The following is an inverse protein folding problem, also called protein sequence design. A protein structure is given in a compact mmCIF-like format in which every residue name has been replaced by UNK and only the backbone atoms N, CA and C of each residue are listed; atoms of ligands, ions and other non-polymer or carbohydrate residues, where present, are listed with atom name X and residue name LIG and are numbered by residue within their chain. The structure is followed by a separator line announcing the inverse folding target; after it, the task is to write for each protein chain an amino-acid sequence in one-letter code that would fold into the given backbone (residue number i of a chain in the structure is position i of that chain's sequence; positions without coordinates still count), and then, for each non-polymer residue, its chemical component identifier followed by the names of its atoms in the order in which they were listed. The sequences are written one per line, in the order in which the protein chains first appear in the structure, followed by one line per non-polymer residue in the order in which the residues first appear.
data_IF_083946671643
#
_entry.id   IF_083946671643
#
_cell.length_a   1.000
_cell.length_b   1.000
_cell.length_c   1.000
_cell.angle_alpha   90.00
_cell.angle_beta   90.00
_cell.angle_gamma   90.00
#
_symmetry.space_group_name_H-M   'P 1'
#
loop_
_entity.id
_entity.type
_entity.pdbx_description
1 polymer ?
#
# COMPACT_ATOMS: atom_id res chain seq x y z
N UNK A 1 -4.41 2.85 -11.76
CA UNK A 1 -4.91 3.25 -10.06
C UNK A 1 -4.05 4.30 -9.32
N UNK A 2 -4.88 5.13 -8.99
CA UNK A 2 -4.28 6.09 -8.42
C UNK A 2 -3.68 6.27 -7.13
N UNK A 3 -2.94 6.74 -6.77
CA UNK A 3 -2.49 7.09 -5.01
C UNK A 3 -4.04 6.87 -4.11
N UNK A 4 -4.73 7.64 -4.48
CA UNK A 4 -6.02 7.89 -3.69
C UNK A 4 -6.96 6.31 -3.78
N UNK A 5 -6.59 5.70 -4.90
CA UNK A 5 -7.20 4.57 -4.75
C UNK A 5 -6.66 3.43 -3.81
N UNK A 6 -5.54 3.65 -3.25
CA UNK A 6 -4.17 2.97 -2.65
C UNK A 6 -4.95 3.27 -1.32
N UNK A 7 -4.64 4.27 -1.23
CA UNK A 7 -5.04 4.83 0.39
C UNK A 7 -6.54 4.40 0.84
N UNK A 8 -7.71 4.83 -0.01
CA UNK A 8 -8.90 4.18 -0.08
C UNK A 8 -8.99 2.81 0.38
N UNK A 9 -8.46 2.37 -0.29
CA UNK A 9 -8.69 0.46 -0.35
C UNK A 9 -8.21 0.37 1.06
N UNK A 10 -6.82 0.61 1.16
CA UNK A 10 -5.98 0.43 2.77
C UNK A 10 -6.82 0.63 3.48
N UNK A 11 -7.35 1.85 3.74
CA UNK A 11 -7.95 2.34 5.04
C UNK A 11 -9.06 1.42 4.73
N UNK A 12 -10.09 0.89 4.26
CA UNK A 12 -11.25 -0.06 4.12
C UNK A 12 -10.76 -1.37 4.34
N UNK A 13 -9.54 -1.66 3.67
CA UNK A 13 -9.40 -3.02 4.13
C UNK A 13 -9.13 -3.62 5.70
N UNK A 14 -8.27 -2.55 5.95
CA UNK A 14 -8.14 -2.70 7.72
C UNK A 14 -8.67 -1.58 8.87
N UNK A 15 -10.20 -1.10 8.40
CA UNK A 15 -11.32 -0.55 9.24
C UNK A 15 -10.31 0.96 9.97
N UNK A 16 -9.31 1.29 9.18
CA UNK A 16 -9.07 2.59 9.97
C UNK A 16 -9.78 3.55 9.79
N UNK A 17 -10.35 4.35 11.00
CA UNK A 17 -10.54 5.90 11.47
C UNK A 17 -9.47 6.76 11.05
N UNK A 18 -9.94 7.73 10.88
CA UNK A 18 -9.38 9.27 10.91
C UNK A 18 -8.50 9.26 12.02
N UNK A 19 -8.21 9.17 13.05
CA UNK A 19 -7.11 9.22 14.09
C UNK A 19 -6.22 7.75 13.59
N UNK A 20 -6.62 6.77 13.58
CA UNK A 20 -5.19 5.86 13.01
C UNK A 20 -5.03 5.82 11.72
N UNK A 21 -5.47 6.52 10.57
CA UNK A 21 -4.97 7.26 9.36
C UNK A 21 -3.91 8.43 9.75
N UNK A 22 -4.15 9.33 10.42
CA UNK A 22 -3.53 10.75 11.03
C UNK A 22 -2.16 9.92 11.61
N UNK A 23 -2.37 8.37 12.62
CA UNK A 23 -1.48 8.13 13.16
C UNK A 23 -0.56 7.57 12.64
N UNK A 24 -0.68 6.85 11.24
CA UNK A 24 0.04 6.18 10.26
C UNK A 24 0.92 7.11 9.87
N UNK A 25 0.08 8.48 8.90
CA UNK A 25 0.94 9.46 8.33
C UNK A 25 2.31 10.14 9.74
N UNK A 26 1.82 9.89 10.73
CA UNK A 26 2.79 10.64 11.86
C UNK A 26 4.21 9.87 12.29
N UNK A 27 3.82 8.50 12.25
CA UNK A 27 5.16 7.66 11.91
C UNK A 27 5.75 7.18 10.96
N UNK A 28 5.12 7.60 9.51
CA UNK A 28 5.95 7.73 8.66
C UNK A 28 6.85 8.93 8.19
N UNK A 29 6.58 9.83 9.40
CA UNK A 29 7.08 11.47 9.18
C UNK A 29 6.59 12.40 8.71
N UNK A 30 5.33 12.27 8.26
CA UNK A 30 3.86 13.69 7.93
C UNK A 30 3.11 13.86 8.81
N UNK A 31 3.01 14.97 9.12
CA UNK A 31 2.31 15.65 10.01
C UNK A 31 0.65 16.12 9.13
N UNK A 32 -0.37 14.94 9.66
CA UNK A 32 -0.97 15.58 8.57
C UNK A 32 -2.56 16.47 9.06
N UNK A 33 -3.46 16.93 9.05
CA UNK A 33 -4.75 17.20 9.45
C UNK A 33 -5.76 16.19 8.68
N UNK A 34 -7.04 15.92 10.04
CA UNK A 34 -7.93 15.35 9.61
C UNK A 34 -8.70 15.73 7.92
N UNK A 35 -8.81 16.90 8.17
CA UNK A 35 -9.28 17.76 6.61
C UNK A 35 -8.56 16.90 5.67
N UNK A 36 -7.41 17.09 5.73
CA UNK A 36 -6.17 16.51 4.64
C UNK A 36 -6.69 15.21 4.37
N UNK A 37 -6.91 14.02 5.56
CA UNK A 37 -7.24 12.89 5.56
C UNK A 37 -8.64 12.49 4.66
N UNK A 38 -9.27 13.49 5.04
CA UNK A 38 -10.74 13.10 4.41
C UNK A 38 -10.71 14.15 2.56
N UNK A 39 -9.86 14.54 2.47
CA UNK A 39 -10.03 15.12 1.45
C UNK A 39 -8.64 13.98 0.00
N UNK A 40 -8.20 13.84 0.80
CA UNK A 40 -7.38 12.44 -0.19
C UNK A 40 -8.54 11.23 -0.13
N UNK A 41 -9.58 10.78 0.76
CA UNK A 41 -10.29 9.78 0.68
C UNK A 41 -11.38 10.03 -0.13
N UNK A 42 -12.10 11.34 -0.45
CA UNK A 42 -13.15 11.60 -1.45
C UNK A 42 -13.13 11.15 -2.58
N UNK A 43 -14.34 10.71 -3.23
CA UNK A 43 -14.47 10.61 -4.66
C UNK A 43 -13.76 11.56 -5.69
N UNK A 44 -13.52 11.13 -6.87
CA UNK A 44 -12.79 12.19 -8.09
C UNK A 44 -13.82 13.33 -7.92
N UNK A 45 -14.96 13.23 -8.16
CA UNK A 45 -16.15 14.32 -8.63
C UNK A 45 -16.63 15.08 -7.98
N UNK A 46 -15.77 14.45 -6.13
CA UNK A 46 -16.43 15.84 -5.27
C UNK A 46 -15.79 17.34 -4.72
N UNK A 47 -16.21 18.22 -5.10
CA UNK A 47 -15.26 19.64 -4.98
C UNK A 47 -13.98 20.08 -4.07
N UNK A 48 -13.83 19.06 -2.52
CA UNK A 48 -12.72 19.15 -2.00
C UNK A 48 -12.18 18.07 -2.03
N UNK A 49 -11.94 16.83 -3.09
CA UNK A 49 -11.25 15.72 -3.67
C UNK A 49 -10.18 16.64 -3.67
N UNK A 50 -9.06 15.84 -2.80
CA UNK A 50 -7.15 16.36 -3.43
C UNK A 50 -6.29 14.83 -3.88
N UNK A 51 -5.82 15.13 -4.65
CA UNK A 51 -4.89 13.79 -4.87
C UNK A 51 -3.81 13.97 -3.84
N UNK A 52 -3.63 12.74 -3.78
CA UNK A 52 -2.62 12.19 -2.80
C UNK A 52 -1.07 11.81 -3.86
N UNK A 53 0.14 12.96 -3.40
CA UNK A 53 1.26 12.93 -4.12
C UNK A 53 2.09 11.35 -3.62
N UNK A 54 2.98 10.76 -4.31
CA UNK A 54 3.89 9.78 -4.36
C UNK A 54 4.61 9.96 -3.22
N UNK A 55 5.28 10.90 -2.86
CA UNK A 55 6.25 11.39 -1.37
C UNK A 55 5.21 11.09 -0.24
N UNK A 56 3.82 11.62 -0.23
CA UNK A 56 2.76 11.49 0.70
C UNK A 56 2.26 10.17 1.37
N UNK A 57 1.87 9.21 -0.12
CA UNK A 57 1.69 7.80 -0.02
C UNK A 57 2.90 6.87 0.42
N UNK A 58 3.99 7.24 0.20
CA UNK A 58 5.59 6.86 0.45
C UNK A 58 5.79 6.99 1.56
N UNK A 59 4.89 8.32 2.99
CA UNK A 59 5.30 8.41 4.12
C UNK A 59 4.00 7.22 5.29
N UNK A 60 2.73 7.37 4.31
CA UNK A 60 1.64 6.71 4.77
C UNK A 60 2.16 4.85 4.76
N UNK A 61 2.67 4.42 3.91
CA UNK A 61 3.34 2.75 4.08
C UNK A 61 3.92 2.86 4.66
N UNK A 62 5.29 3.69 4.61
CA UNK A 62 6.46 3.70 5.43
C UNK A 62 5.97 3.60 7.17
N UNK A 63 4.49 4.48 7.36
CA UNK A 63 4.31 4.29 8.57
C UNK A 63 3.21 3.00 8.99
N UNK A 64 2.46 2.84 7.49
CA UNK A 64 1.87 1.20 7.95
C UNK A 64 2.81 0.24 8.68
N UNK A 65 4.07 0.38 7.53
CA UNK A 65 5.39 -0.65 8.07
C UNK A 65 5.44 -0.66 9.97
N UNK A 66 6.06 0.93 10.39
CA UNK A 66 5.72 1.10 11.72
C UNK A 66 4.79 0.76 12.47
N UNK A 67 3.41 0.50 12.23
CA UNK A 67 2.80 0.60 13.09
C UNK A 67 2.35 -1.23 12.86
N UNK A 68 2.57 -1.79 12.08
CA UNK A 68 2.34 -3.16 12.04
C UNK A 68 3.58 -3.98 12.45
N UNK A 69 4.94 -3.80 12.45
CA UNK A 69 6.15 -4.30 12.83
C UNK A 69 7.31 -3.31 13.99
N UNK A 70 6.50 -2.18 14.77
CA UNK A 70 7.70 -1.76 15.48
C UNK A 70 8.25 -0.42 14.42
N UNK A 71 8.64 0.26 14.74
CA UNK A 71 9.34 1.54 14.72
C UNK A 71 11.36 0.38 14.65
N UNK A 72 11.90 0.91 13.78
CA UNK A 72 13.22 -0.14 13.93
C UNK A 72 14.63 0.89 14.70
N UNK A 73 15.15 0.14 15.54
CA UNK A 73 16.09 0.80 16.26
C UNK A 73 17.02 2.25 15.31
N UNK A 74 17.37 2.19 14.61
CA UNK A 74 18.54 2.32 14.23
C UNK A 74 18.05 3.07 12.90
N UNK A 75 16.77 3.93 12.29
CA UNK A 75 16.25 4.85 11.77
C UNK A 75 14.73 4.79 11.70
N UNK A 76 14.86 6.33 11.63
CA UNK A 76 12.99 6.78 11.07
C UNK A 76 13.03 6.47 9.35
N UNK A 77 12.04 6.27 9.23
CA UNK A 77 12.15 5.96 7.30
C UNK A 77 12.12 7.08 6.74
N UNK A 78 12.75 7.77 5.86
CA UNK A 78 12.76 8.78 5.33
C UNK A 78 11.88 8.58 3.66
N UNK A 79 10.92 9.49 3.45
CA UNK A 79 9.77 8.94 2.82
C UNK A 79 10.30 9.22 1.46
N UNK A 80 10.48 8.40 0.46
CA UNK A 80 11.16 8.41 -0.77
C UNK A 80 10.35 9.04 -1.66
N UNK A 81 11.03 9.39 -2.87
CA UNK A 81 10.49 11.03 -3.29
C UNK A 81 9.61 10.70 -4.37
N UNK A 82 9.46 9.60 -4.89
CA UNK A 82 8.62 8.91 -5.99
C UNK A 82 8.37 7.41 -5.57
N UNK A 83 7.62 7.15 -5.88
CA UNK A 83 6.38 5.65 -5.53
C UNK A 83 6.06 4.77 -7.02
N UNK A 84 6.78 3.79 -7.14
CA UNK A 84 6.08 2.97 -8.12
C UNK A 84 5.38 2.09 -7.48
N UNK A 85 4.35 1.16 -8.30
CA UNK A 85 3.34 -0.31 -7.91
C UNK A 85 4.50 -1.35 -7.67
N UNK A 86 5.64 -1.38 -7.71
CA UNK A 86 6.86 -2.68 -7.20
C UNK A 86 7.09 -1.87 -5.63
N UNK A 87 7.26 -1.15 -5.87
CA UNK A 87 7.58 0.12 -4.38
C UNK A 87 6.34 -0.23 -3.07
N UNK A 88 5.35 -0.10 -3.68
CA UNK A 88 4.08 -0.12 -3.11
C UNK A 88 3.68 -1.65 -2.44
N UNK A 89 3.65 -2.50 -3.39
CA UNK A 89 4.20 -4.19 -3.63
C UNK A 89 4.50 -4.43 -2.10
N UNK A 90 6.19 -3.91 -2.28
CA UNK A 90 7.31 -4.22 -1.23
C UNK A 90 6.53 -3.41 0.31
N UNK A 91 6.42 -2.44 0.16
CA UNK A 91 6.06 -1.89 1.14
C UNK A 91 4.89 -2.59 1.72
N UNK A 92 3.88 -3.13 1.21
CA UNK A 92 2.83 -4.08 1.86
C UNK A 92 3.17 -5.35 2.41
N UNK A 93 4.26 -6.26 1.28
CA UNK A 93 4.71 -7.23 2.03
C UNK A 93 5.76 -7.13 3.31
N UNK A 94 6.34 -6.18 3.49
CA UNK A 94 6.84 -5.78 4.92
C UNK A 94 6.48 -5.53 5.90
N UNK A 95 4.86 -4.93 5.48
CA UNK A 95 4.35 -4.30 6.45
C UNK A 95 3.49 -5.48 7.25
N UNK A 96 2.59 -6.87 6.57
CA UNK A 96 2.23 -7.54 6.52
C UNK A 96 2.93 -8.24 6.83
N UNK A 97 3.81 -8.52 7.17
CA UNK A 97 4.74 -9.69 7.52
C UNK A 97 4.86 -10.73 6.50
N UNK A 98 4.50 -10.72 5.22
CA UNK A 98 4.23 -11.44 3.87
C UNK A 98 5.20 -12.19 3.60
N UNK A 99 5.06 -13.93 3.92
CA UNK A 99 6.19 -14.27 2.42
C UNK A 99 5.44 -14.61 1.52
N UNK A 100 6.64 -15.54 0.22
CA UNK A 100 5.83 -15.28 -0.93
C UNK A 100 4.96 -16.57 -1.36
N UNK A 101 5.08 -17.34 -0.13
CA UNK A 101 3.57 -18.38 -0.32
C UNK A 101 2.25 -17.46 0.15
N UNK A 102 2.30 -16.62 1.34
CA UNK A 102 1.02 -15.66 1.66
C UNK A 102 0.36 -14.27 0.78
N UNK A 103 1.84 -14.11 -0.63
CA UNK A 103 1.33 -13.07 -1.52
C UNK A 103 0.77 -13.73 -2.33
N UNK A 104 0.82 -15.09 -2.83
CA UNK A 104 0.06 -16.01 -3.81
C UNK A 104 -0.95 -16.17 -3.58
N UNK A 105 -1.01 -16.85 -2.13
CA UNK A 105 -2.72 -16.90 -1.39
C UNK A 105 -3.29 -16.05 -1.90
N UNK A 106 -2.61 -14.47 -1.41
CA UNK A 106 -3.14 -13.41 -1.79
C UNK A 106 -3.70 -13.25 -3.23
N UNK A 107 -3.28 -13.29 -4.31
CA UNK A 107 -3.72 -13.31 -5.51
C UNK A 107 -4.65 -14.27 -5.68
N UNK A 108 -4.88 -15.44 -5.25
CA UNK A 108 -5.37 -16.44 -5.66
C UNK A 108 -6.52 -15.97 -5.24
N UNK A 109 -7.26 -15.37 -4.44
CA UNK A 109 -8.34 -15.25 -4.00
C UNK A 109 -8.98 -14.16 -5.22
N UNK A 110 -8.39 -13.31 -6.38
CA UNK A 110 -8.96 -12.89 -7.07
C UNK A 110 -8.89 -13.65 -8.43
N UNK A 111 -8.44 -14.84 -8.19
CA UNK A 111 -8.06 -16.13 -8.86
C UNK A 111 -7.09 -15.24 -10.38
N UNK A 112 -6.10 -14.96 -9.86
CA UNK A 112 -5.20 -14.41 -10.10
C UNK A 112 -3.31 -15.28 -9.94
N UNK A 113 -3.37 -16.21 -10.98
CA UNK A 113 -2.23 -17.38 -10.86
C UNK A 113 -0.62 -16.58 -11.07
N UNK A 114 0.02 -16.43 -9.94
CA UNK A 114 1.56 -16.22 -10.21
C UNK A 114 2.42 -17.11 -9.61
N UNK A 115 3.31 -17.61 -10.56
CA UNK A 115 4.63 -18.36 -10.28
C UNK A 115 5.52 -17.49 -9.20
N UNK A 116 6.23 -18.69 -8.59
CA UNK A 116 6.97 -17.90 -7.57
C UNK A 116 8.29 -16.73 -8.19
N UNK A 117 8.45 -17.57 -9.38
CA UNK A 117 9.49 -16.82 -10.22
C UNK A 117 8.76 -15.77 -10.81
N UNK A 118 7.77 -15.53 -10.82
CA UNK A 118 6.63 -14.09 -11.29
C UNK A 118 6.82 -13.26 -10.53
N UNK A 119 6.25 -13.55 -8.96
CA UNK A 119 6.24 -12.73 -8.02
C UNK A 119 7.72 -12.11 -7.60
N UNK A 120 8.55 -12.67 -7.45
CA UNK A 120 10.16 -12.57 -7.11
C UNK A 120 10.69 -11.63 -8.16
N UNK A 121 10.16 -11.59 -9.60
CA UNK A 121 10.35 -10.71 -10.56
C UNK A 121 9.69 -8.94 -10.31
N UNK A 122 9.10 -8.79 -9.45
CA UNK A 122 8.81 -7.50 -9.01
C UNK A 122 9.44 -7.13 -8.06
N UNK A 123 10.37 -7.84 -7.18
CA UNK A 123 11.48 -7.03 -6.36
C UNK A 123 12.76 -7.69 -6.59
N UNK A 124 12.95 -7.66 -7.97
CA UNK A 124 14.04 -7.09 -8.36
C UNK A 124 14.37 -5.68 -8.43
N UNK A 125 16.09 -5.60 -9.13
CA UNK A 125 16.49 -3.99 -9.52
C UNK A 125 16.20 -3.74 -10.56
N UNK A 126 15.38 -2.68 -10.98
CA UNK A 126 15.15 -2.13 -12.88
C UNK A 126 16.21 -2.55 -13.45
N UNK A 127 17.55 -2.61 -12.84
CA UNK A 127 18.93 -2.87 -14.33
C UNK A 127 19.10 -4.82 -14.13
N UNK A 128 18.38 -5.20 -13.67
CA UNK A 128 18.24 -6.30 -13.71
C UNK A 128 17.38 -7.07 -14.75
N UNK A 129 18.31 -8.11 -15.30
CA UNK A 129 17.27 -8.87 -16.56
C UNK A 129 15.87 -9.48 -15.87
N UNK A 130 15.84 -10.22 -15.15
CA UNK A 130 14.85 -10.70 -14.36
C UNK A 130 13.73 -9.60 -13.86
N UNK A 131 13.78 -8.25 -13.81
CA UNK A 131 13.23 -7.25 -13.35
C UNK A 131 11.99 -7.06 -14.44
N UNK A 132 10.46 -7.21 -13.50
CA UNK A 132 9.15 -6.72 -14.25
C UNK A 132 8.88 -5.98 -13.43
N UNK A 133 8.35 -4.89 -13.94
CA UNK A 133 7.41 -3.85 -13.96
C UNK A 133 5.85 -4.65 -13.35
N UNK A 134 5.43 -3.72 -11.97
CA UNK A 134 4.27 -4.53 -11.41
C UNK A 134 3.30 -3.32 -11.97
N UNK A 135 2.20 -3.83 -12.92
CA UNK A 135 1.49 -2.77 -13.55
C UNK A 135 0.30 -2.92 -12.58
N UNK A 136 -0.70 -1.76 -12.90
CA UNK A 136 -1.66 -1.00 -12.22
C UNK A 136 -2.69 -2.40 -11.86
N UNK A 137 -3.39 -3.11 -12.78
CA UNK A 137 -4.25 -4.44 -12.57
C UNK A 137 -3.49 -5.35 -11.48
N UNK A 138 -1.97 -5.63 -11.75
CA UNK A 138 -1.45 -6.85 -10.58
C UNK A 138 -1.66 -6.15 -9.16
N UNK A 139 -1.28 -5.03 -8.87
CA UNK A 139 -1.52 -3.86 -7.73
C UNK A 139 -2.65 -4.14 -7.00
N UNK A 140 -4.10 -3.83 -8.00
CA UNK A 140 -5.05 -3.88 -7.91
C UNK A 140 -5.77 -5.05 -7.45
N UNK A 141 -5.31 -5.98 -8.35
CA UNK A 141 -5.29 -7.88 -7.89
C UNK A 141 -4.99 -7.88 -6.24
N UNK A 142 -4.06 -7.75 -5.98
CA UNK A 142 -3.04 -7.72 -4.74
C UNK A 142 -3.96 -7.08 -3.82
N UNK A 143 -4.44 -5.75 -3.85
CA UNK A 143 -5.12 -4.98 -3.15
C UNK A 143 -6.61 -5.91 -2.71
N UNK A 144 -7.36 -6.15 -3.91
CA UNK A 144 -8.68 -6.57 -3.98
C UNK A 144 -8.61 -7.97 -2.82
N UNK A 145 -7.97 -8.33 -3.30
CA UNK A 145 -7.13 -9.66 -2.54
C UNK A 145 -7.15 -9.67 -0.84
N UNK A 146 -6.40 -8.56 -0.60
CA UNK A 146 -6.02 -8.13 0.67
C UNK A 146 -7.29 -8.29 1.59
N UNK A 147 -8.15 -7.50 0.51
CA UNK A 147 -9.94 -6.79 0.97
C UNK A 147 -10.42 -8.26 1.53
N UNK A 148 -10.29 -9.32 0.77
CA UNK A 148 -11.17 -10.42 0.60
C UNK A 148 -10.46 -11.28 1.88
N UNK A 149 -9.26 -10.98 1.95
CA UNK A 149 -8.69 -11.67 3.10
C UNK A 149 -8.61 -11.41 4.47
N UNK A 150 -9.13 -9.75 4.91
CA UNK A 150 -9.16 -9.01 6.02
C UNK A 150 -10.55 -8.50 6.26
N UNK A 151 -11.55 -8.26 5.53
CA UNK A 151 -13.06 -7.99 5.19
C UNK A 151 -13.65 -8.88 4.52
N UNK A 152 -14.20 -9.84 4.78
CA UNK A 152 -14.59 -10.72 4.31
C UNK A 152 -15.95 -10.64 4.77
N UNK A 153 -16.74 -10.48 3.17
CA UNK A 153 -18.58 -10.66 3.47
C UNK A 153 -19.03 -8.89 3.19
N UNK A 154 -18.62 -7.92 3.23
CA UNK A 154 -18.94 -6.51 3.11
C UNK A 154 -18.69 -5.91 1.72
N UNK A 155 -19.65 -6.83 0.32
CA UNK A 155 -19.62 -6.10 -0.84
C UNK A 155 -20.78 -5.35 -1.30
#
# INVERSE_FOLDING_TARGET
MSNNDVLRTLRYTFDFNDFVMMDIFSKGGLTVTREEVSNWLKKDEDEAYKAIYDKDLAAFLNGLIILKRGPKEDSTPVAEKSLDNNAILRKLKIALDMKDDDMLAVFALKSFRLSKHELSAFFRRPTQPQYRQCKDQILRNFLQGLQMKFRPGED
#
